data_IF_527617675036
#
_entry.id   IF_527617675036
#
_cell.length_a   1.000
_cell.length_b   1.000
_cell.length_c   1.000
_cell.angle_alpha   90.00
_cell.angle_beta   90.00
_cell.angle_gamma   90.00
#
_symmetry.space_group_name_H-M   'P 1'
#
loop_
_entity.id
_entity.type
_entity.pdbx_description
1 polymer ?
#
# COMPACT_ATOMS: atom_id res chain seq x y z
N UNK A 1 -23.47 35.94 6.00
CA UNK A 1 -22.59 36.12 6.54
C UNK A 1 -21.88 34.40 6.83
N UNK A 2 -22.59 33.72 7.86
CA UNK A 2 -22.47 32.93 8.12
C UNK A 2 -22.10 31.36 6.75
N UNK A 3 -22.54 31.29 5.48
CA UNK A 3 -22.79 30.42 4.75
C UNK A 3 -21.40 30.95 3.79
N UNK A 4 -21.55 32.28 3.81
CA UNK A 4 -19.81 32.18 3.01
C UNK A 4 -18.61 32.07 3.96
N UNK A 5 -18.99 32.21 5.22
CA UNK A 5 -17.68 31.79 5.77
C UNK A 5 -17.31 30.09 5.77
N UNK A 6 -18.86 29.49 5.83
CA UNK A 6 -18.61 27.58 5.84
C UNK A 6 -18.15 27.35 4.58
N UNK A 7 -18.40 28.11 3.12
CA UNK A 7 -18.34 27.77 2.18
C UNK A 7 -16.04 27.70 1.85
N UNK A 8 -15.55 28.81 2.91
CA UNK A 8 -14.43 29.19 2.30
C UNK A 8 -13.98 28.46 3.28
N UNK A 9 -13.99 27.48 4.60
CA UNK A 9 -13.28 26.55 5.21
C UNK A 9 -13.11 25.44 4.38
N UNK A 10 -14.42 24.95 4.15
CA UNK A 10 -14.72 23.85 3.21
C UNK A 10 -13.13 23.68 2.04
N UNK A 11 -13.26 24.55 1.32
CA UNK A 11 -12.53 25.18 0.06
C UNK A 11 -10.91 24.62 0.65
N UNK A 12 -10.81 25.40 2.04
CA UNK A 12 -9.45 25.29 2.98
C UNK A 12 -9.18 23.80 3.29
N UNK A 13 -10.57 23.42 3.77
CA UNK A 13 -9.92 21.66 4.33
C UNK A 13 -10.03 20.62 3.34
N UNK A 14 -10.74 21.08 2.05
CA UNK A 14 -10.60 20.12 0.87
C UNK A 14 -8.94 20.31 -0.03
N UNK A 15 -8.61 21.68 0.32
CA UNK A 15 -6.89 21.60 -0.04
C UNK A 15 -6.15 21.40 0.73
N UNK A 16 -6.17 21.36 1.99
CA UNK A 16 -4.94 20.61 2.98
C UNK A 16 -5.21 19.13 2.64
N UNK A 17 -6.41 18.47 2.56
CA UNK A 17 -6.77 17.36 3.29
C UNK A 17 -5.94 16.93 1.62
N UNK A 18 -5.97 17.43 0.47
CA UNK A 18 -6.05 16.54 -0.96
C UNK A 18 -3.95 16.51 -0.71
N UNK A 19 -3.79 17.45 -0.30
CA UNK A 19 -2.13 17.60 0.27
C UNK A 19 -1.76 16.66 0.97
N UNK A 20 -2.23 16.31 1.68
CA UNK A 20 -2.01 15.30 2.92
C UNK A 20 -2.08 13.95 1.99
N UNK A 21 -3.64 13.60 1.28
CA UNK A 21 -3.59 12.75 0.41
C UNK A 21 -2.06 12.14 -0.67
N UNK A 22 -1.92 13.79 -1.09
CA UNK A 22 -0.54 13.62 -1.52
C UNK A 22 0.48 13.07 -0.98
N UNK A 23 0.76 13.40 -0.13
CA UNK A 23 1.69 13.26 0.77
C UNK A 23 1.65 11.79 1.32
N UNK A 24 0.88 11.36 1.38
CA UNK A 24 0.79 9.94 2.31
C UNK A 24 1.44 8.89 0.79
N UNK A 25 1.05 9.07 -0.79
CA UNK A 25 1.54 8.73 -1.50
C UNK A 25 2.90 8.36 -1.01
N UNK A 26 3.55 8.57 -0.68
CA UNK A 26 5.92 8.90 -0.24
C UNK A 26 5.45 7.51 0.09
N UNK A 27 5.11 6.80 0.78
CA UNK A 27 5.35 5.17 1.17
C UNK A 27 4.73 4.42 0.83
N UNK A 28 3.65 4.63 -0.07
CA UNK A 28 2.68 3.29 -0.65
C UNK A 28 3.41 1.83 -0.64
N UNK A 29 3.42 1.15 -0.44
CA UNK A 29 3.99 -0.72 -0.36
C UNK A 29 5.37 -0.61 0.49
N UNK A 30 5.42 0.05 1.59
CA UNK A 30 6.38 0.03 2.48
C UNK A 30 6.11 -0.09 3.77
N UNK A 31 4.85 0.25 4.22
CA UNK A 31 4.45 0.60 5.42
C UNK A 31 4.05 -0.69 6.13
N UNK A 32 4.82 -2.02 5.50
CA UNK A 32 4.22 -3.22 6.16
C UNK A 32 2.64 -3.57 6.31
N UNK A 33 2.07 -3.88 7.83
CA UNK A 33 0.77 -3.76 7.69
C UNK A 33 0.06 -2.77 8.13
N UNK A 34 0.92 -1.48 8.11
CA UNK A 34 0.36 -0.45 8.09
C UNK A 34 -0.25 0.35 7.01
N UNK A 35 -1.36 1.30 7.02
CA UNK A 35 -1.51 1.84 6.00
C UNK A 35 -1.03 3.14 6.11
N UNK A 36 -0.18 3.42 4.41
CA UNK A 36 0.34 5.07 4.52
C UNK A 36 -0.66 6.18 4.83
N UNK A 37 -0.34 6.65 5.93
CA UNK A 37 -1.24 7.86 6.22
C UNK A 37 -0.38 9.23 5.54
N UNK A 38 -1.09 10.37 5.54
CA UNK A 38 -0.84 11.15 5.64
C UNK A 38 -1.35 12.35 6.79
N UNK A 39 -0.64 13.30 7.49
CA UNK A 39 -0.79 14.12 7.90
C UNK A 39 -0.09 14.91 8.02
N UNK A 40 -0.40 16.29 7.71
CA UNK A 40 -0.47 18.10 8.06
C UNK A 40 -0.89 18.74 9.14
N UNK A 41 0.07 19.12 9.86
CA UNK A 41 -0.55 20.26 10.88
C UNK A 41 -0.33 21.68 10.55
N UNK A 42 -2.04 22.13 10.51
CA UNK A 42 -1.97 23.77 10.00
C UNK A 42 -2.18 24.87 10.89
N UNK A 43 -1.50 26.04 10.98
CA UNK A 43 -1.91 26.86 11.79
C UNK A 43 -2.06 28.07 11.42
N UNK A 44 -3.04 29.01 11.98
CA UNK A 44 -3.22 30.14 11.53
C UNK A 44 -3.19 31.08 12.88
N UNK A 45 -2.53 32.31 12.46
CA UNK A 45 -2.03 33.52 13.07
C UNK A 45 -3.14 34.62 13.18
N UNK A 46 -3.83 34.29 12.16
CA UNK A 46 -3.54 35.50 11.34
C UNK A 46 -3.17 36.02 9.91
N UNK A 47 -2.04 35.43 9.94
CA UNK A 47 -1.79 35.99 8.29
C UNK A 47 -2.09 35.13 7.44
N UNK A 48 -2.54 34.12 7.80
CA UNK A 48 -3.32 32.95 6.59
C UNK A 48 -2.47 31.67 7.09
N UNK A 49 -2.96 30.45 6.67
CA UNK A 49 -2.96 29.36 7.17
C UNK A 49 -1.70 28.74 6.64
N UNK A 50 -1.04 28.08 7.78
CA UNK A 50 0.82 27.83 7.11
C UNK A 50 0.57 26.40 7.97
N UNK A 51 1.56 25.92 7.17
CA UNK A 51 2.03 24.22 7.39
C UNK A 51 2.90 24.14 8.46
N UNK A 52 2.84 23.92 9.77
CA UNK A 52 3.72 24.02 10.78
C UNK A 52 4.62 21.94 11.13
N UNK A 53 3.70 21.47 10.77
CA UNK A 53 4.13 20.02 10.41
C UNK A 53 3.99 19.18 9.50
N UNK A 54 4.29 18.03 9.15
CA UNK A 54 3.91 17.09 8.09
C UNK A 54 4.63 15.78 8.53
N UNK A 55 3.73 14.89 8.43
CA UNK A 55 4.32 13.35 8.71
C UNK A 55 3.37 12.39 7.54
N UNK A 56 3.90 11.15 7.64
CA UNK A 56 3.44 10.00 6.72
C UNK A 56 4.12 8.75 7.38
N UNK A 57 3.30 7.96 7.36
CA UNK A 57 3.30 6.17 8.32
C UNK A 57 4.83 6.11 7.56
N UNK A 58 5.53 6.04 8.62
CA UNK A 58 7.26 5.79 8.42
C UNK A 58 7.47 4.35 7.39
N UNK A 59 8.45 4.03 6.85
CA UNK A 59 8.55 3.02 6.39
C UNK A 59 9.12 1.39 7.64
N UNK A 60 8.09 0.57 7.33
CA UNK A 60 7.85 -0.54 8.75
C UNK A 60 6.44 -0.38 9.27
N UNK A 61 6.26 0.93 8.93
CA UNK A 61 4.40 1.24 9.30
C UNK A 61 5.03 1.65 10.73
N UNK A 62 5.91 2.40 11.24
CA UNK A 62 5.95 3.80 12.34
C UNK A 62 7.30 3.91 12.55
N UNK A 63 7.33 5.25 13.26
CA UNK A 63 6.09 6.01 13.93
C UNK A 63 4.93 5.98 12.89
N UNK A 64 3.72 6.85 12.96
CA UNK A 64 2.57 6.85 12.12
C UNK A 64 2.48 8.64 12.14
N UNK A 65 2.25 9.01 10.73
CA UNK A 65 2.14 10.23 10.23
C UNK A 65 1.97 11.33 11.26
N UNK A 66 0.86 11.15 12.12
CA UNK A 66 0.41 11.71 12.85
C UNK A 66 1.59 12.34 13.82
N UNK A 67 2.13 11.51 14.35
CA UNK A 67 3.29 11.25 15.66
C UNK A 67 4.45 12.41 14.68
N UNK A 68 4.75 11.80 13.35
CA UNK A 68 5.73 12.65 12.75
C UNK A 68 5.52 13.71 12.47
N UNK A 69 4.47 13.91 12.48
CA UNK A 69 3.77 15.38 11.95
C UNK A 69 3.99 16.24 13.62
N UNK A 70 3.64 15.61 14.53
CA UNK A 70 3.66 16.68 15.96
C UNK A 70 5.35 17.05 16.16
N UNK A 71 6.05 15.86 16.10
CA UNK A 71 7.30 16.15 16.01
C UNK A 71 7.64 17.28 15.00
N UNK A 72 7.41 17.33 14.18
CA UNK A 72 8.06 18.38 13.53
C UNK A 72 6.70 19.85 13.58
N UNK A 73 6.48 19.57 14.48
CA UNK A 73 5.35 21.20 14.54
C UNK A 73 5.85 21.46 15.84
N UNK A 74 6.42 20.93 17.07
CA UNK A 74 6.24 20.56 18.15
C UNK A 74 5.32 21.69 19.12
N UNK A 75 6.08 22.98 19.48
CA UNK A 75 4.93 23.88 20.20
C UNK A 75 3.84 24.54 19.52
N UNK A 76 4.17 24.41 18.11
CA UNK A 76 3.21 25.30 16.70
C UNK A 76 1.97 24.43 16.71
N UNK A 77 1.89 22.82 17.35
CA UNK A 77 0.58 22.20 17.22
C UNK A 77 -0.23 22.82 18.09
N UNK A 78 -0.12 23.48 18.71
CA UNK A 78 -1.00 23.98 20.25
C UNK A 78 -1.81 24.84 19.63
N UNK A 79 -3.17 24.98 19.60
CA UNK A 79 -4.45 25.70 19.00
C UNK A 79 -4.30 25.40 17.44
N UNK A 80 -3.35 24.38 16.68
CA UNK A 80 -3.84 23.76 14.83
C UNK A 80 -4.87 22.98 15.10
N UNK A 81 -5.25 22.77 13.39
CA UNK A 81 -5.85 22.31 12.66
C UNK A 81 -5.09 20.54 12.46
N UNK A 82 -5.14 19.69 12.54
CA UNK A 82 -4.41 18.70 11.97
C UNK A 82 -5.34 18.19 10.78
N UNK A 83 -5.13 17.64 9.44
CA UNK A 83 -5.71 17.22 8.71
C UNK A 83 -4.94 15.21 8.48
N UNK A 84 -5.62 14.39 8.44
CA UNK A 84 -5.21 13.07 8.51
C UNK A 84 -6.12 12.00 7.58
N UNK A 85 -5.31 11.41 6.68
CA UNK A 85 -6.01 10.79 5.55
C UNK A 85 -6.85 9.67 6.10
N UNK A 86 -6.80 9.30 7.54
CA UNK A 86 -7.28 8.29 7.73
C UNK A 86 -7.69 8.62 9.09
N UNK A 87 -8.92 7.81 10.14
CA UNK A 87 -9.14 8.28 11.32
C UNK A 87 -7.91 7.81 12.06
N UNK A 88 -7.73 8.88 12.78
CA UNK A 88 -6.39 8.69 14.25
C UNK A 88 -6.64 6.91 15.05
N UNK A 89 -5.60 6.63 15.52
CA UNK A 89 -6.09 5.21 15.92
C UNK A 89 -6.37 5.55 17.95
N UNK A 90 -7.64 4.70 17.81
CA UNK A 90 -7.79 4.85 19.32
C UNK A 90 -7.60 3.85 20.27
N UNK A 91 -6.59 2.81 19.94
CA UNK A 91 -6.07 1.47 20.85
C UNK A 91 -4.38 1.89 20.88
N UNK A 92 -4.35 1.41 21.99
CA UNK A 92 -2.35 1.33 22.69
C UNK A 92 -2.00 -0.01 21.74
N UNK A 93 -1.22 0.15 21.25
CA UNK A 93 -0.20 -0.65 20.40
C UNK A 93 1.29 -0.58 21.21
N UNK A 94 2.38 -0.16 20.06
CA UNK A 94 3.30 0.03 21.00
C UNK A 94 4.17 1.55 21.27
N UNK A 95 2.56 2.19 20.63
CA UNK A 95 2.66 3.96 21.35
C UNK A 95 1.30 3.92 21.89
N UNK A 96 1.09 5.40 22.31
CA UNK A 96 0.08 5.63 22.96
C UNK A 96 -0.66 6.34 21.58
N UNK A 97 -2.18 6.42 21.81
CA UNK A 97 -3.23 6.57 20.29
C UNK A 97 -2.41 7.74 20.21
N UNK A 98 -3.08 7.93 18.98
CA UNK A 98 -2.72 8.70 17.43
C UNK A 98 -4.10 10.22 18.00
N UNK A 99 -4.94 9.65 18.53
CA UNK A 99 -5.58 10.43 19.06
C UNK A 99 -5.72 11.14 20.28
N UNK A 100 -4.88 10.67 21.34
CA UNK A 100 -4.66 11.25 22.00
C UNK A 100 -3.36 11.82 22.29
N UNK A 101 -2.53 11.43 21.22
CA UNK A 101 -1.03 12.72 21.17
C UNK A 101 -1.82 13.66 20.51
N UNK A 102 -2.55 13.57 19.50
CA UNK A 102 -3.20 15.17 19.03
C UNK A 102 -3.70 15.89 19.92
N UNK A 103 -4.51 15.12 20.88
CA UNK A 103 -5.28 16.02 22.09
C UNK A 103 -4.24 17.01 22.98
N UNK A 104 -3.23 16.01 23.54
CA UNK A 104 -2.20 16.32 24.40
C UNK A 104 -1.33 17.51 23.96
N UNK A 105 -1.13 17.80 22.13
CA UNK A 105 -0.86 18.36 21.39
C UNK A 105 -0.92 19.43 21.52
N UNK A 106 -2.38 20.02 22.38
CA UNK A 106 -3.70 20.70 21.98
C UNK A 106 -3.55 21.59 20.57
N UNK A 107 -3.89 20.40 20.00
CA UNK A 107 -4.67 20.47 18.61
C UNK A 107 -6.27 20.93 18.74
N UNK A 108 -6.65 21.61 18.33
CA UNK A 108 -8.17 22.16 18.27
C UNK A 108 -9.05 21.68 17.51
N UNK A 109 -8.54 21.65 16.01
CA UNK A 109 -9.29 20.82 15.24
C UNK A 109 -9.14 19.58 14.55
N UNK A 110 -9.54 18.66 14.34
CA UNK A 110 -8.99 17.74 13.57
C UNK A 110 -10.25 17.39 11.92
N UNK A 111 -9.66 16.49 11.04
CA UNK A 111 -10.23 16.96 9.75
C UNK A 111 -9.53 15.72 9.21
N UNK A 112 -10.94 14.57 8.87
CA UNK A 112 -10.10 13.73 8.38
C UNK A 112 -10.97 13.08 7.57
N UNK A 113 -10.63 11.82 6.38
CA UNK A 113 -10.33 11.27 5.34
C UNK A 113 -11.48 10.27 5.27
N UNK A 114 -11.18 9.24 5.44
CA UNK A 114 -11.22 7.94 5.43
C UNK A 114 -11.78 7.29 6.99
N UNK A 115 -12.80 6.74 7.24
CA UNK A 115 -12.79 6.31 8.34
C UNK A 115 -12.22 4.98 8.33
N UNK A 116 -12.09 4.80 9.58
CA UNK A 116 -11.00 3.32 9.78
C UNK A 116 -11.81 2.18 10.01
N UNK A 117 -11.74 0.46 9.26
CA UNK A 117 -12.74 -0.23 9.68
C UNK A 117 -12.56 -1.13 10.71
N UNK A 118 -10.96 -1.10 10.86
CA UNK A 118 -10.55 -1.29 12.52
C UNK A 118 -11.80 -1.76 13.48
N UNK A 119 -12.48 -2.69 14.15
CA UNK A 119 -13.89 -2.69 15.05
C UNK A 119 -12.83 -1.60 16.47
N UNK A 120 -11.51 -2.10 16.82
CA UNK A 120 -10.47 -1.57 17.63
C UNK A 120 -10.56 0.53 17.31
N UNK A 121 -10.60 0.97 16.46
CA UNK A 121 -10.45 2.32 15.93
C UNK A 121 -11.85 2.77 15.70
N UNK A 122 -12.96 2.12 14.70
CA UNK A 122 -14.13 2.97 14.39
C UNK A 122 -14.76 3.61 15.08
N UNK A 123 -14.85 4.73 15.03
CA UNK A 123 -15.67 5.85 15.40
C UNK A 123 -14.96 6.39 17.22
N UNK A 124 -14.25 5.87 17.03
CA UNK A 124 -13.40 5.67 18.48
C UNK A 124 -12.53 7.00 18.76
N UNK A 125 -11.64 6.94 17.91
CA UNK A 125 -10.54 7.94 17.31
C UNK A 125 -10.98 9.25 17.20
N UNK A 126 -12.27 9.29 16.87
CA UNK A 126 -12.93 10.83 16.72
C UNK A 126 -13.67 11.03 18.02
N UNK A 127 -14.02 10.12 18.92
CA UNK A 127 -15.01 9.96 20.10
C UNK A 127 -14.03 10.63 20.92
N UNK A 128 -12.74 9.84 21.34
CA UNK A 128 -11.51 10.68 22.08
C UNK A 128 -11.39 11.99 21.84
N UNK A 129 -10.88 12.62 20.71
CA UNK A 129 -10.84 13.90 20.25
C UNK A 129 -12.17 14.78 20.67
N UNK A 130 -13.12 14.18 20.66
CA UNK A 130 -14.71 15.21 20.54
C UNK A 130 -14.51 15.57 22.48
N UNK A 131 -14.43 13.92 23.33
CA UNK A 131 -14.05 14.15 24.68
C UNK A 131 -13.32 14.76 25.30
N UNK A 132 -11.78 15.12 24.14
CA UNK A 132 -11.48 16.18 24.58
C UNK A 132 -11.35 17.84 23.99
N UNK A 133 -12.57 17.94 23.57
CA UNK A 133 -12.94 19.22 23.20
C UNK A 133 -12.58 19.69 21.92
N UNK A 134 -11.56 18.96 21.30
CA UNK A 134 -11.50 18.97 19.38
C UNK A 134 -12.70 18.94 18.67
N UNK A 135 -12.76 19.85 17.78
CA UNK A 135 -13.79 19.88 16.89
C UNK A 135 -13.10 19.04 15.91
N UNK A 136 -13.75 18.12 15.45
CA UNK A 136 -13.86 16.89 14.08
C UNK A 136 -14.80 17.33 13.31
N UNK A 137 -14.38 17.05 11.98
CA UNK A 137 -14.88 17.42 11.09
C UNK A 137 -14.38 15.93 9.78
N UNK A 138 -15.30 14.94 9.37
CA UNK A 138 -15.29 13.83 8.64
C UNK A 138 -15.68 13.62 7.53
N UNK A 139 -15.07 12.92 6.74
CA UNK A 139 -15.39 12.42 5.35
C UNK A 139 -14.75 13.48 4.49
N UNK A 140 -13.72 14.48 4.85
CA UNK A 140 -13.17 14.92 4.00
C UNK A 140 -12.42 14.79 2.61
N UNK A 141 -13.10 14.39 0.89
CA UNK A 141 -11.86 14.13 -0.02
C UNK A 141 -12.21 12.12 0.78
N UNK A 142 -12.88 12.05 1.28
CA UNK A 142 -13.14 10.15 1.59
C UNK A 142 -13.18 9.25 0.64
N UNK A 143 -13.54 9.76 -0.84
CA UNK A 143 -13.78 8.81 -1.67
C UNK A 143 -12.17 8.72 -2.29
N UNK A 144 -11.49 9.97 -2.60
CA UNK A 144 -10.01 9.70 -2.91
C UNK A 144 -9.49 8.55 -1.98
N UNK A 145 -9.67 9.14 -0.58
CA UNK A 145 -8.89 8.89 0.23
C UNK A 145 -8.56 7.49 0.59
N UNK A 146 -10.42 6.69 0.14
CA UNK A 146 -10.62 5.39 0.66
C UNK A 146 -10.19 4.86 -0.89
N UNK A 147 -10.08 5.21 -1.93
CA UNK A 147 -9.29 4.78 -3.36
C UNK A 147 -7.84 4.72 -2.97
N UNK A 148 -7.11 5.72 -2.15
CA UNK A 148 -5.74 5.16 -1.89
C UNK A 148 -5.55 4.91 -0.57
N UNK A 149 -6.65 4.19 -0.05
CA UNK A 149 -6.63 3.03 0.91
C UNK A 149 -6.84 1.80 0.51
N UNK A 150 -7.30 1.77 -0.45
CA UNK A 150 -8.23 0.57 -0.85
C UNK A 150 -7.32 -0.87 -0.39
N UNK A 151 -6.11 -1.05 -0.88
CA UNK A 151 -5.54 -2.41 -0.06
C UNK A 151 -5.49 -2.35 1.34
N UNK A 152 -5.47 -1.30 2.14
CA UNK A 152 -5.53 -1.61 3.34
C UNK A 152 -7.23 -2.04 3.73
N UNK A 153 -7.99 -1.11 2.93
CA UNK A 153 -9.62 -1.63 3.87
C UNK A 153 -9.78 -2.79 3.28
N UNK A 154 -9.24 -3.18 2.26
CA UNK A 154 -10.29 -4.40 1.31
C UNK A 154 -9.67 -5.56 2.51
N UNK A 155 -7.93 -5.48 3.11
CA UNK A 155 -7.38 -6.46 3.57
C UNK A 155 -7.97 -6.60 5.03
N UNK A 156 -8.33 -5.41 5.49
CA UNK A 156 -8.89 -5.37 6.85
C UNK A 156 -10.25 -5.72 7.10
N UNK A 157 -11.52 -5.62 6.23
CA UNK A 157 -12.37 -6.44 6.12
C UNK A 157 -12.44 -7.53 5.51
N UNK A 158 -11.92 -7.78 4.34
CA UNK A 158 -12.15 -9.46 3.46
C UNK A 158 -10.89 -10.33 3.35
N UNK A 159 -9.76 -9.62 4.44
CA UNK A 159 -8.41 -10.71 4.89
C UNK A 159 -8.18 -11.23 3.43
N UNK A 160 -8.40 -10.21 2.52
CA UNK A 160 -7.58 -10.15 1.07
C UNK A 160 -6.66 -9.29 0.69
N UNK A 161 -6.19 -9.17 0.09
CA UNK A 161 -5.15 -7.90 -0.94
C UNK A 161 -6.05 -7.12 -1.80
N UNK A 162 -5.84 -5.91 -2.15
CA UNK A 162 -6.22 -5.47 -2.89
C UNK A 162 -5.29 -6.28 -4.92
N UNK A 163 -6.30 -6.45 -5.84
CA UNK A 163 -5.54 -7.06 -6.58
C UNK A 163 -5.69 -6.16 -7.82
N UNK A 164 -4.63 -5.49 -8.79
CA UNK A 164 -4.73 -5.21 -9.92
C UNK A 164 -4.00 -5.81 -10.79
N UNK A 165 -4.81 -6.08 -12.26
CA UNK A 165 -4.58 -7.30 -12.94
C UNK A 165 -3.63 -5.74 -14.14
N UNK A 166 -2.77 -6.21 -14.27
CA UNK A 166 -1.72 -5.05 -15.77
C UNK A 166 -1.60 -6.07 -16.69
N UNK A 167 -2.71 -5.66 -18.22
CA UNK A 167 -1.85 -6.21 -19.27
C UNK A 167 -1.50 -5.39 -20.33
N UNK A 168 -0.52 -5.50 -21.03
CA UNK A 168 -0.31 -4.79 -22.19
C UNK A 168 -1.02 -5.65 -23.49
N UNK A 169 -2.01 -4.69 -24.06
CA UNK A 169 -2.47 -5.43 -25.44
C UNK A 169 -2.07 -4.79 -26.39
N UNK A 170 -2.17 -6.00 -27.84
CA UNK A 170 -1.91 -5.02 -29.69
C UNK A 170 -2.89 -4.79 -29.60
N UNK A 171 -3.13 -3.60 -30.71
CA UNK A 171 -4.31 -3.85 -31.59
C UNK A 171 -5.27 -4.20 -32.08
N UNK A 172 -4.98 -5.88 -31.70
CA UNK A 172 -5.35 -7.19 -31.89
C UNK A 172 -5.88 -7.58 -30.82
N UNK A 173 -5.97 -7.31 -29.91
CA UNK A 173 -6.31 -7.92 -28.39
C UNK A 173 -5.16 -9.19 -28.09
N UNK A 174 -3.75 -9.04 -28.34
CA UNK A 174 -2.37 -10.03 -27.95
C UNK A 174 -2.03 -9.57 -27.19
N UNK A 175 -1.84 -10.14 -25.90
CA UNK A 175 -0.67 -9.75 -25.03
C UNK A 175 0.42 -10.23 -25.67
N UNK A 176 0.96 -10.99 -26.48
CA UNK A 176 2.13 -11.59 -26.66
C UNK A 176 2.26 -12.84 -28.14
N UNK A 177 3.46 -13.30 -28.08
CA UNK A 177 3.56 -14.58 -29.21
C UNK A 177 4.29 -15.42 -28.46
N UNK A 178 3.92 -16.82 -28.12
CA UNK A 178 4.40 -17.65 -27.79
C UNK A 178 5.61 -18.47 -28.80
N UNK A 179 6.74 -18.90 -27.70
CA UNK A 179 7.99 -18.93 -28.25
C UNK A 179 8.42 -17.89 -28.81
N UNK A 180 8.38 -16.28 -28.35
CA UNK A 180 9.10 -15.11 -28.62
C UNK A 180 9.88 -14.25 -28.21
N UNK A 181 9.95 -15.11 -26.70
CA UNK A 181 9.68 -13.98 -25.74
C UNK A 181 9.61 -12.58 -25.29
N UNK A 182 10.12 -11.72 -24.41
CA UNK A 182 8.95 -10.44 -24.18
C UNK A 182 8.76 -9.73 -25.63
N UNK A 183 7.35 -9.43 -25.64
CA UNK A 183 7.14 -8.82 -26.88
C UNK A 183 6.94 -7.09 -26.58
N UNK A 184 7.30 -5.93 -26.92
CA UNK A 184 7.70 -4.97 -26.53
C UNK A 184 5.98 -4.32 -27.41
N UNK A 185 4.67 -4.41 -26.78
CA UNK A 185 3.47 -3.85 -26.88
C UNK A 185 3.48 -2.53 -26.78
N UNK A 186 3.63 -2.13 -25.62
CA UNK A 186 3.38 -0.35 -24.91
C UNK A 186 5.00 0.54 -25.04
N UNK A 187 4.46 1.89 -25.59
CA UNK A 187 5.94 2.32 -25.03
C UNK A 187 6.17 3.07 -24.30
N UNK A 188 7.80 3.59 -23.87
CA UNK A 188 7.94 4.61 -22.74
C UNK A 188 7.34 5.14 -21.87
N UNK A 189 6.54 5.36 -22.08
CA UNK A 189 5.83 6.33 -20.90
C UNK A 189 4.50 5.28 -20.04
N UNK A 190 4.08 4.41 -20.79
CA UNK A 190 3.42 3.70 -20.30
C UNK A 190 4.31 2.50 -19.57
N UNK A 191 5.41 1.88 -19.67
CA UNK A 191 6.51 1.19 -19.13
C UNK A 191 6.91 2.18 -17.92
N UNK A 192 7.14 3.36 -18.04
CA UNK A 192 7.35 4.25 -16.63
C UNK A 192 6.22 4.05 -16.03
N UNK A 193 4.70 4.07 -16.59
CA UNK A 193 3.80 4.09 -15.40
C UNK A 193 3.62 2.68 -14.68
N UNK A 194 3.82 1.59 -15.69
CA UNK A 194 3.80 0.35 -14.81
C UNK A 194 5.43 -0.01 -13.73
N UNK A 195 6.36 0.82 -14.37
CA UNK A 195 7.06 0.84 -12.81
C UNK A 195 6.94 1.78 -11.79
N UNK A 196 6.23 2.82 -11.92
CA UNK A 196 5.27 3.18 -10.53
C UNK A 196 4.40 2.67 -10.14
N UNK A 197 3.33 1.71 -10.59
CA UNK A 197 2.70 0.51 -10.11
C UNK A 197 3.37 -0.20 -9.43
N UNK A 198 4.59 -1.09 -9.35
CA UNK A 198 5.00 -1.42 -8.93
C UNK A 198 5.49 -1.14 -8.00
N UNK A 199 6.19 -0.02 -7.79
CA UNK A 199 6.87 0.50 -6.43
C UNK A 199 6.34 1.09 -5.88
N UNK A 200 4.82 0.96 -5.65
CA UNK A 200 3.13 1.39 -4.83
C UNK A 200 3.16 0.16 -4.37
N UNK A 201 3.10 -1.13 -5.16
CA UNK A 201 2.62 -2.35 -4.65
C UNK A 201 3.31 -3.02 -3.32
N UNK A 202 2.67 -3.81 -2.48
CA UNK A 202 3.51 -4.74 -2.15
C UNK A 202 4.24 -6.13 -2.34
N UNK A 203 3.57 -6.31 -3.20
CA UNK A 203 4.20 -7.75 -4.31
C UNK A 203 3.62 -7.72 -5.59
N UNK A 204 4.42 -8.06 -6.31
CA UNK A 204 3.98 -8.61 -7.94
C UNK A 204 3.41 -9.75 -8.04
N UNK A 205 2.67 -10.69 -8.35
CA UNK A 205 2.62 -12.22 -8.68
C UNK A 205 2.63 -12.24 -10.54
N UNK A 206 3.04 -13.21 -10.95
CA UNK A 206 2.83 -13.98 -12.37
C UNK A 206 2.97 -15.47 -11.71
N UNK A 207 2.37 -16.05 -13.02
CA UNK A 207 2.55 -17.18 -13.28
C UNK A 207 3.63 -17.74 -13.72
N UNK A 208 3.75 -18.90 -13.65
CA UNK A 208 5.14 -19.93 -14.15
C UNK A 208 5.60 -19.88 -15.40
N UNK A 209 4.45 -19.60 -16.47
CA UNK A 209 4.52 -19.75 -17.93
C UNK A 209 5.27 -18.23 -18.10
N UNK A 210 4.83 -17.37 -17.21
CA UNK A 210 5.40 -15.96 -17.92
C UNK A 210 6.93 -15.92 -17.30
N UNK A 211 7.07 -16.90 -15.67
CA UNK A 211 8.46 -17.00 -15.38
C UNK A 211 9.47 -17.47 -16.48
N UNK A 212 9.35 -18.33 -17.32
CA UNK A 212 9.66 -19.70 -17.65
C UNK A 212 10.03 -18.89 -19.84
N UNK A 213 8.93 -17.53 -20.05
CA UNK A 213 9.46 -17.18 -21.45
C UNK A 213 9.70 -15.78 -21.01
N UNK A 214 9.94 -15.39 -20.07
CA UNK A 214 10.44 -14.35 -20.30
C UNK A 214 12.01 -13.77 -19.43
N UNK A 215 12.00 -14.67 -18.26
CA UNK A 215 12.90 -14.92 -17.16
C UNK A 215 13.07 -13.44 -17.10
N UNK A 216 11.90 -12.66 -16.03
CA UNK A 216 11.97 -11.35 -16.00
C UNK A 216 12.55 -11.14 -14.74
N UNK A 217 12.84 -9.65 -14.04
CA UNK A 217 13.56 -9.63 -12.78
C UNK A 217 12.38 -9.05 -11.92
N UNK A 218 11.04 -8.04 -12.89
CA UNK A 218 10.07 -7.77 -12.12
C UNK A 218 10.76 -6.89 -10.72
N UNK A 219 11.62 -5.79 -11.13
CA UNK A 219 12.46 -4.92 -10.37
C UNK A 219 11.74 -3.43 -10.72
N UNK A 220 11.89 -2.65 -9.86
CA UNK A 220 11.93 -1.13 -10.27
C UNK A 220 13.08 -0.63 -10.85
N UNK A 221 13.05 -0.13 -11.62
CA UNK A 221 13.90 0.35 -12.53
C UNK A 221 13.98 2.00 -12.80
N UNK A 222 13.34 2.84 -12.28
CA UNK A 222 12.99 4.39 -11.74
C UNK A 222 14.05 4.80 -11.38
N UNK A 223 14.98 5.70 -11.82
CA UNK A 223 15.93 6.39 -10.85
C UNK A 223 15.48 7.09 -9.61
N UNK A 224 16.36 6.42 -8.75
CA UNK A 224 15.78 6.65 -7.43
C UNK A 224 14.57 5.95 -6.76
N UNK A 225 14.26 5.12 -7.07
CA UNK A 225 13.52 4.29 -7.15
C UNK A 225 13.35 3.04 -7.05
N UNK A 226 14.69 2.27 -7.59
CA UNK A 226 15.31 1.24 -7.52
C UNK A 226 14.96 0.50 -5.94
N UNK A 227 15.00 0.73 -5.03
CA UNK A 227 14.59 0.08 -3.69
C UNK A 227 13.26 0.06 -3.38
N UNK A 228 12.75 0.20 -4.04
CA UNK A 228 10.82 0.34 -4.00
C UNK A 228 10.65 -0.90 -4.69
N UNK A 229 11.52 -2.11 -4.96
CA UNK A 229 10.76 -3.14 -5.51
C UNK A 229 9.96 -3.71 -4.70
N UNK A 230 8.79 -4.31 -5.20
CA UNK A 230 7.77 -4.88 -4.37
C UNK A 230 8.21 -6.33 -4.41
N UNK A 231 8.13 -7.28 -3.25
CA UNK A 231 8.16 -8.66 -3.01
C UNK A 231 7.70 -9.59 -4.62
N UNK A 232 8.21 -10.37 -4.69
CA UNK A 232 7.51 -11.44 -6.20
C UNK A 232 7.60 -12.67 -5.84
N UNK A 233 5.98 -12.57 -6.23
CA UNK A 233 4.95 -14.10 -6.29
C UNK A 233 5.03 -14.61 -7.46
N UNK A 234 5.58 -15.71 -7.78
CA UNK A 234 5.30 -17.15 -8.81
C UNK A 234 4.26 -17.90 -8.12
N UNK A 235 3.47 -18.19 -9.19
CA UNK A 235 2.04 -19.46 -9.32
C UNK A 235 2.89 -20.50 -9.91
N UNK A 236 3.44 -21.31 -8.94
CA UNK A 236 4.30 -23.02 -10.05
C UNK A 236 4.25 -24.09 -9.15
N UNK A 237 3.15 -24.21 -9.00
CA UNK A 237 2.35 -25.33 -8.41
C UNK A 237 3.62 -26.63 -8.29
N UNK A 238 4.22 -26.69 -9.64
CA UNK A 238 4.96 -28.54 -9.21
C UNK A 238 6.36 -28.04 -9.24
N UNK A 239 6.85 -26.44 -9.26
CA UNK A 239 8.24 -25.60 -8.80
C UNK A 239 9.23 -26.05 -10.14
N UNK A 240 8.42 -25.89 -11.12
CA UNK A 240 9.68 -25.63 -12.19
C UNK A 240 10.15 -24.34 -12.81
N UNK A 241 10.67 -23.56 -12.25
CA UNK A 241 11.67 -22.45 -12.00
C UNK A 241 12.51 -22.85 -12.23
N UNK A 242 13.53 -22.67 -12.89
CA UNK A 242 15.25 -22.75 -12.88
C UNK A 242 16.01 -21.78 -11.88
N UNK A 243 16.85 -22.77 -11.35
CA UNK A 243 17.57 -22.13 -10.24
C UNK A 243 18.41 -21.10 -10.89
N UNK A 244 18.22 -20.55 -11.83
CA UNK A 244 19.46 -19.48 -12.60
C UNK A 244 18.50 -18.66 -13.06
N UNK A 245 17.06 -18.66 -12.57
CA UNK A 245 16.38 -17.28 -13.20
C UNK A 245 16.35 -16.45 -12.39
N UNK A 246 16.77 -14.85 -13.65
CA UNK A 246 17.09 -13.90 -12.49
C UNK A 246 15.94 -13.82 -11.08
N UNK A 247 15.12 -14.25 -11.40
CA UNK A 247 14.22 -14.10 -9.67
C UNK A 247 15.15 -14.39 -9.05
N UNK A 248 15.85 -15.67 -9.27
CA UNK A 248 16.39 -15.97 -8.14
C UNK A 248 17.75 -15.26 -7.38
N UNK A 249 18.55 -14.72 -8.81
CA UNK A 249 19.53 -14.18 -8.29
C UNK A 249 20.03 -13.17 -7.80
N UNK A 250 18.78 -12.40 -7.02
CA UNK A 250 18.74 -11.26 -6.20
C UNK A 250 17.87 -11.52 -5.49
N UNK A 251 17.54 -12.16 -4.84
CA UNK A 251 16.32 -12.95 -3.57
C UNK A 251 17.02 -11.89 -2.52
N UNK A 252 18.32 -11.95 -1.97
CA UNK A 252 18.47 -11.05 -1.13
C UNK A 252 18.68 -9.66 -1.18
N UNK A 253 18.14 -9.28 -1.83
CA UNK A 253 17.84 -7.58 -2.21
C UNK A 253 16.64 -7.75 -2.22
N UNK A 254 15.70 -8.59 -3.34
CA UNK A 254 14.28 -8.17 -3.52
C UNK A 254 13.50 -9.77 -3.06
N UNK A 255 13.07 -9.99 -1.94
CA UNK A 255 12.11 -11.04 -1.36
C UNK A 255 11.36 -11.58 -3.30
N UNK A 256 11.34 -13.47 -2.43
CA UNK A 256 11.04 -13.99 -3.59
C UNK A 256 9.90 -14.96 -2.88
N UNK A 257 8.73 -15.06 -3.46
CA UNK A 257 7.76 -16.46 -2.99
C UNK A 257 7.44 -17.27 -3.86
N UNK A 258 7.32 -18.09 -4.02
CA UNK A 258 6.67 -19.43 -4.90
C UNK A 258 5.68 -20.48 -4.27
N UNK A 259 4.55 -19.98 -5.01
CA UNK A 259 3.24 -20.68 -4.19
C UNK A 259 3.41 -22.11 -5.23
N UNK A 260 3.39 -23.31 -4.60
CA UNK A 260 3.28 -24.34 -4.82
C UNK A 260 2.53 -25.53 -4.35
N UNK A 261 2.09 -26.39 -5.05
CA UNK A 261 1.25 -27.40 -4.38
C UNK A 261 1.65 -28.73 -3.61
N UNK A 262 1.15 -29.65 -3.75
CA UNK A 262 1.56 -30.40 -2.76
C UNK A 262 2.66 -31.01 -3.67
N UNK A 263 3.48 -32.19 -2.77
CA UNK A 263 4.18 -32.98 -3.48
C UNK A 263 5.67 -32.63 -4.37
N UNK A 264 5.74 -31.42 -4.09
CA UNK A 264 6.92 -30.76 -4.92
C UNK A 264 8.29 -31.73 -3.89
N UNK A 265 9.72 -31.91 -4.89
CA UNK A 265 10.59 -32.45 -4.50
C UNK A 265 11.28 -31.51 -3.09
N UNK A 266 11.60 -32.29 -2.08
CA UNK A 266 11.90 -31.76 -0.95
C UNK A 266 13.23 -31.20 -0.66
N UNK A 267 14.07 -31.95 -2.19
CA UNK A 267 15.69 -31.38 -2.24
C UNK A 267 15.47 -30.13 -3.00
N UNK A 268 14.64 -30.12 -4.31
CA UNK A 268 14.84 -29.29 -4.97
C UNK A 268 13.82 -28.05 -4.19
N UNK A 269 12.97 -27.95 -3.21
CA UNK A 269 12.83 -26.93 -2.59
C UNK A 269 13.70 -26.38 -1.46
N UNK A 270 14.44 -27.54 -0.95
CA UNK A 270 15.69 -26.80 -0.02
C UNK A 270 16.70 -26.11 -0.77
N UNK A 271 17.64 -26.66 -1.84
CA UNK A 271 17.93 -25.70 -2.57
C UNK A 271 17.40 -24.64 -2.84
N UNK A 272 16.20 -23.96 -3.36
CA UNK A 272 15.98 -22.76 -3.20
C UNK A 272 15.49 -21.90 -1.68
N UNK A 273 15.50 -22.94 -1.00
CA UNK A 273 15.16 -22.10 1.00
C UNK A 273 16.55 -21.67 1.07
N UNK A 274 17.65 -22.42 0.86
CA UNK A 274 19.29 -22.13 0.86
C UNK A 274 19.68 -20.54 0.11
N UNK A 275 19.50 -20.42 -0.74
CA UNK A 275 19.04 -19.19 -1.87
C UNK A 275 18.66 -18.09 -1.19
N UNK A 276 17.35 -17.96 -0.25
CA UNK A 276 16.65 -17.41 0.40
C UNK A 276 14.91 -17.31 -0.07
N UNK A 277 15.02 -18.14 -1.02
CA UNK A 277 13.72 -18.08 -1.62
C UNK A 277 12.73 -18.58 -0.41
N UNK A 278 10.86 -17.91 -0.28
CA UNK A 278 10.29 -18.50 0.38
C UNK A 278 8.98 -19.54 -0.50
N UNK A 279 8.63 -20.21 0.31
CA UNK A 279 7.42 -20.78 -0.13
C UNK A 279 6.34 -20.51 0.50
N UNK A 280 5.42 -20.52 -0.27
CA UNK A 280 3.63 -21.01 0.25
C UNK A 280 3.08 -21.95 -0.55
N UNK A 281 2.61 -22.81 0.62
CA UNK A 281 2.25 -24.04 0.53
C UNK A 281 0.48 -23.50 -0.16
N UNK A 282 0.22 -24.06 -1.07
CA UNK A 282 -1.42 -23.88 -1.95
C UNK A 282 -1.82 -24.87 -2.03
N UNK A 283 -3.33 -25.04 -1.40
CA UNK A 283 -4.04 -25.94 -2.12
C UNK A 283 -4.46 -26.26 -3.75
N UNK A 284 -4.49 -26.86 -4.43
CA UNK A 284 -4.63 -27.06 -5.51
C UNK A 284 -6.44 -27.82 -5.88
N UNK A 285 -6.69 -26.64 -6.62
CA UNK A 285 -8.17 -27.16 -7.23
C UNK A 285 -8.16 -27.55 -8.87
N UNK A 286 -8.64 -28.74 -9.49
CA UNK A 286 -8.31 -29.22 -10.69
C UNK A 286 -7.13 -28.60 -11.57
N UNK A 287 -6.42 -29.08 -10.28
CA UNK A 287 -4.91 -29.56 -11.15
C UNK A 287 -4.41 -27.64 -11.10
N UNK A 288 -4.80 -26.55 -10.67
CA UNK A 288 -4.62 -25.21 -10.44
C UNK A 288 -4.38 -24.92 -8.89
N UNK A 289 -3.32 -23.46 -8.99
CA UNK A 289 -3.43 -23.33 -7.30
C UNK A 289 -4.67 -22.64 -7.23
N UNK A 290 -5.62 -23.01 -5.78
CA UNK A 290 -6.11 -22.07 -5.25
C UNK A 290 -6.47 -20.52 -4.68
N UNK A 291 -6.26 -19.94 -5.90
CA UNK A 291 -6.39 -18.37 -5.47
C UNK A 291 -7.30 -17.86 -4.38
N UNK A 292 -8.04 -18.16 -4.34
CA UNK A 292 -9.08 -17.34 -3.21
C UNK A 292 -8.12 -17.73 -1.61
N UNK A 293 -7.60 -19.05 -1.71
CA UNK A 293 -6.92 -18.90 -0.09
C UNK A 293 -5.68 -18.76 -0.39
N UNK A 294 -5.19 -18.60 -1.56
CA UNK A 294 -3.74 -18.02 -1.50
C UNK A 294 -3.69 -15.99 -1.20
N UNK A 295 -5.03 -15.74 -1.48
CA UNK A 295 -4.88 -14.15 -1.65
C UNK A 295 -4.88 -14.23 -0.03
N UNK A 296 -5.47 -15.25 1.04
CA UNK A 296 -6.33 -14.74 2.26
C UNK A 296 -4.64 -15.23 2.81
N UNK A 297 -3.55 -16.07 2.69
CA UNK A 297 -2.14 -15.81 2.79
C UNK A 297 -1.62 -14.84 2.37
N UNK A 298 -1.59 -14.32 1.61
CA UNK A 298 -0.59 -13.24 0.87
C UNK A 298 -0.88 -12.21 1.96
N UNK A 299 -2.42 -11.49 2.43
CA UNK A 299 -3.26 -10.76 3.64
C UNK A 299 -2.78 -10.97 4.49
N UNK A 300 -2.47 -12.73 4.99
CA UNK A 300 -1.98 -12.59 6.51
C UNK A 300 -0.24 -12.56 6.78
N UNK A 301 0.40 -12.71 5.46
CA UNK A 301 1.69 -12.39 5.09
C UNK A 301 2.15 -10.26 5.09
N UNK A 302 0.99 -10.19 5.54
CA UNK A 302 0.45 -8.60 5.50
C UNK A 302 0.85 -8.00 4.45
N UNK A 303 0.43 -8.37 3.12
CA UNK A 303 0.45 -8.06 1.46
C UNK A 303 -1.22 -7.47 1.30
N UNK A 304 -0.83 -6.01 1.22
CA UNK A 304 -2.25 -5.33 1.21
C UNK A 304 -2.68 -4.99 0.05
N UNK A 305 -1.64 -5.12 -1.37
CA UNK A 305 -1.60 -4.78 -2.23
C UNK A 305 -0.88 -5.56 -3.48
N UNK A 306 -1.61 -5.93 -4.35
CA UNK A 306 -1.08 -7.33 -5.49
C UNK A 306 -0.79 -6.59 -6.86
N UNK A 307 0.07 -6.41 -7.57
CA UNK A 307 0.20 -5.72 -9.18
C UNK A 307 0.41 -7.21 -9.84
N UNK A 308 -0.66 -7.49 -10.11
CA UNK A 308 -0.80 -9.00 -10.88
C UNK A 308 -0.21 -8.64 -12.57
N UNK A 309 1.10 -8.65 -13.24
CA UNK A 309 1.79 -9.32 -14.60
C UNK A 309 1.77 -10.21 -15.16
N UNK A 310 0.46 -10.74 -15.47
CA UNK A 310 0.18 -12.36 -15.46
C UNK A 310 0.17 -12.46 -16.90
N UNK A 311 0.95 -13.80 -17.61
CA UNK A 311 0.24 -14.13 -19.31
C UNK A 311 -1.69 -14.27 -18.96
N UNK A 312 -1.67 -15.06 -20.18
CA UNK A 312 -2.98 -15.61 -20.33
C UNK A 312 -3.64 -16.82 -19.51
N UNK A 313 -3.05 -17.30 -18.60
CA UNK A 313 -3.57 -18.35 -18.05
C UNK A 313 -3.55 -17.94 -16.44
N UNK A 314 -2.82 -16.48 -16.33
CA UNK A 314 -2.87 -15.53 -14.96
C UNK A 314 -4.04 -15.30 -15.15
N UNK A 315 -4.52 -14.36 -16.31
CA UNK A 315 -5.51 -13.49 -16.60
C UNK A 315 -7.16 -13.71 -16.81
N UNK A 316 -6.91 -15.09 -17.34
CA UNK A 316 -8.18 -15.67 -17.69
C UNK A 316 -8.81 -17.36 -16.64
#
# INVERSE_FOLDING_TARGET
MAAASNSVQEAIDRRYMAAALRLSRKNLGRTATNPSVGTLIVRDDGAGPMIVGSGVTAIGGRPHAEAEALAGAGELARGATAYVTLEPCAHHGRTPPCAHALANAGITRVVGAASDPDPRVSGKGYAILRAAGVEVVEKVLAEEANAQLAGYLIRSLSKRPEVTLKLALSSDGKIGRRGQGQVTITGEIARREVQMMRAEADAILIGIGTALEDDPALTVRLPGLENRSPARIVLDRDLRLPETAKLVADVDRVPLHIAVGEGVDPQRKAAFERRGVRFIATDTHDGAIALPELMEDLAALGMATVLVEGGAVTAG
#
